data_IF_906743300361
#
_entry.id   IF_906743300361
#
_cell.length_a   1.000
_cell.length_b   1.000
_cell.length_c   1.000
_cell.angle_alpha   90.00
_cell.angle_beta   90.00
_cell.angle_gamma   90.00
#
_symmetry.space_group_name_H-M   'P 1'
#
loop_
_entity.id
_entity.type
_entity.pdbx_description
1 polymer ?
#
# COMPACT_ATOMS: atom_id res chain seq x y z
N UNK A 1 -14.45 32.92 -22.96
CA UNK A 1 -15.53 31.39 -23.26
C UNK A 1 -14.82 30.47 -23.39
N UNK A 2 -14.27 29.45 -22.42
CA UNK A 2 -13.33 28.25 -22.93
C UNK A 2 -14.89 26.92 -22.83
N UNK A 3 -14.61 26.25 -23.67
CA UNK A 3 -15.65 24.96 -23.43
C UNK A 3 -14.58 24.25 -22.72
N UNK A 4 -14.70 23.70 -21.73
CA UNK A 4 -14.04 22.16 -21.37
C UNK A 4 -14.64 21.38 -21.64
N UNK A 5 -14.71 20.63 -22.46
CA UNK A 5 -14.77 19.13 -23.28
C UNK A 5 -13.92 18.29 -22.34
N UNK A 6 -14.97 17.77 -21.24
CA UNK A 6 -14.73 16.48 -20.39
C UNK A 6 -14.66 15.46 -21.42
N UNK A 7 -14.14 14.57 -22.46
CA UNK A 7 -13.59 13.46 -22.82
C UNK A 7 -13.82 12.55 -21.93
N UNK A 8 -15.38 11.84 -21.26
CA UNK A 8 -15.65 10.84 -20.86
C UNK A 8 -15.08 9.60 -22.04
N UNK A 9 -14.15 8.57 -21.65
CA UNK A 9 -14.22 7.55 -22.00
C UNK A 9 -15.48 6.86 -21.82
N UNK A 10 -15.88 6.13 -22.53
CA UNK A 10 -16.79 5.14 -22.33
C UNK A 10 -16.44 3.77 -21.40
N UNK A 11 -16.87 3.51 -20.56
CA UNK A 11 -16.73 2.35 -19.62
C UNK A 11 -17.17 0.89 -20.66
N UNK A 12 -16.29 0.05 -21.05
CA UNK A 12 -16.19 -0.75 -21.56
C UNK A 12 -16.48 -1.88 -20.91
N UNK A 13 -17.83 -2.88 -20.46
CA UNK A 13 -18.40 -3.45 -19.92
C UNK A 13 -18.08 -4.98 -20.59
N UNK A 14 -16.88 -5.52 -20.60
CA UNK A 14 -16.82 -6.49 -20.91
C UNK A 14 -18.34 -7.77 -20.61
N UNK A 15 -19.18 -7.76 -20.37
CA UNK A 15 -20.36 -8.82 -20.21
C UNK A 15 -20.27 -9.34 -21.18
N UNK A 16 -19.97 -10.98 -20.96
CA UNK A 16 -20.02 -12.13 -21.67
C UNK A 16 -18.97 -12.97 -20.96
N UNK A 17 -19.72 -14.18 -20.34
CA UNK A 17 -19.09 -15.56 -20.31
C UNK A 17 -18.68 -16.01 -18.82
N UNK A 18 -19.97 -16.62 -17.72
CA UNK A 18 -19.55 -18.10 -17.31
C UNK A 18 -18.81 -17.58 -16.15
N UNK A 19 -19.60 -17.59 -14.93
CA UNK A 19 -20.11 -18.19 -13.39
C UNK A 19 -18.46 -17.72 -12.96
N UNK A 20 -18.10 -16.74 -12.00
CA UNK A 20 -17.06 -16.86 -11.60
C UNK A 20 -16.41 -15.48 -11.11
N UNK A 21 -16.17 -15.60 -9.56
CA UNK A 21 -16.43 -13.91 -8.71
C UNK A 21 -15.21 -12.88 -9.04
N UNK A 22 -15.40 -11.89 -10.05
CA UNK A 22 -14.38 -10.94 -9.85
C UNK A 22 -14.33 -10.15 -11.25
N UNK A 23 -15.23 -9.00 -11.36
CA UNK A 23 -15.60 -7.99 -11.91
C UNK A 23 -14.19 -7.00 -11.80
N UNK A 24 -13.50 -7.38 -12.82
CA UNK A 24 -12.24 -6.47 -13.08
C UNK A 24 -12.44 -5.42 -13.91
N UNK A 25 -12.37 -4.35 -13.47
CA UNK A 25 -12.65 -2.86 -13.89
C UNK A 25 -11.47 -2.15 -14.16
N UNK A 26 -10.95 -2.10 -15.43
CA UNK A 26 -9.72 -1.60 -15.85
C UNK A 26 -10.06 0.06 -15.86
N UNK A 27 -8.93 0.91 -15.16
CA UNK A 27 -9.35 2.14 -15.90
C UNK A 27 -7.75 2.78 -15.99
N UNK A 28 -7.86 3.73 -17.14
CA UNK A 28 -7.01 4.54 -17.71
C UNK A 28 -7.19 5.65 -17.02
N UNK A 29 -6.26 5.91 -16.25
CA UNK A 29 -5.76 7.46 -16.29
C UNK A 29 -4.87 8.30 -17.62
N UNK A 30 -5.63 9.02 -18.24
CA UNK A 30 -4.95 9.92 -19.18
C UNK A 30 -4.24 10.62 -18.39
N UNK A 31 -2.60 10.52 -18.50
CA UNK A 31 -1.43 11.34 -17.63
C UNK A 31 -1.65 12.53 -18.65
N UNK A 32 -1.65 13.65 -17.74
CA UNK A 32 -0.86 15.09 -17.92
C UNK A 32 0.54 15.15 -17.64
N UNK A 33 1.35 15.03 -18.46
CA UNK A 33 2.48 15.64 -17.46
C UNK A 33 3.62 14.34 -17.36
N UNK A 34 4.52 14.39 -18.17
CA UNK A 34 6.21 13.47 -18.31
C UNK A 34 6.26 12.48 -17.23
N UNK A 35 5.85 11.99 -16.47
CA UNK A 35 5.96 10.74 -15.60
C UNK A 35 5.05 10.12 -15.95
N UNK A 36 5.88 8.60 -15.44
CA UNK A 36 4.94 7.39 -16.22
C UNK A 36 3.72 7.16 -15.94
N UNK A 37 2.66 6.89 -16.86
CA UNK A 37 1.30 7.51 -16.14
C UNK A 37 0.89 5.59 -15.75
N UNK A 38 0.19 5.68 -14.81
CA UNK A 38 -0.41 4.55 -14.59
C UNK A 38 -1.43 4.23 -14.98
N UNK A 39 -1.14 3.48 -15.86
CA UNK A 39 -2.16 2.79 -16.97
C UNK A 39 -3.51 1.49 -16.43
N UNK A 40 -2.89 1.59 -15.64
CA UNK A 40 -4.04 0.04 -14.63
C UNK A 40 -4.23 0.47 -13.57
N UNK A 41 -5.55 0.19 -12.58
CA UNK A 41 -5.77 -0.51 -11.62
C UNK A 41 -6.42 -1.29 -11.18
N UNK A 42 -6.59 -2.21 -10.38
CA UNK A 42 -7.43 -3.22 -9.98
C UNK A 42 -8.19 -3.09 -8.85
N UNK A 43 -9.62 -2.83 -8.78
CA UNK A 43 -10.78 -2.60 -8.12
C UNK A 43 -10.75 -3.60 -7.23
N UNK A 44 -11.03 -3.47 -5.56
CA UNK A 44 -11.19 -4.80 -5.09
C UNK A 44 -13.01 -4.03 -3.81
N UNK A 45 -13.85 -5.04 -3.71
CA UNK A 45 -15.09 -4.37 -3.74
C UNK A 45 -16.25 -5.33 -2.93
N UNK A 46 -15.17 -4.93 -1.43
CA UNK A 46 -15.89 -5.85 -0.17
C UNK A 46 -17.59 -5.24 -0.21
N UNK A 47 -17.44 -4.29 -0.27
CA UNK A 47 -19.36 -3.84 -0.08
C UNK A 47 -20.45 -4.33 -0.92
N UNK A 48 -19.82 -4.74 -2.20
CA UNK A 48 -20.00 -5.32 -2.97
C UNK A 48 -20.37 -6.80 -2.83
N UNK A 49 -20.51 -7.20 -1.93
CA UNK A 49 -20.38 -8.78 -1.50
C UNK A 49 -19.07 -9.55 -1.65
N UNK A 50 -18.08 -9.01 -2.44
CA UNK A 50 -17.07 -9.59 -3.17
C UNK A 50 -16.45 -9.74 -2.60
N UNK A 51 -15.43 -10.92 -2.19
CA UNK A 51 -14.19 -11.26 -0.77
C UNK A 51 -12.76 -11.32 -2.19
N UNK A 52 -12.68 -10.30 -2.50
CA UNK A 52 -11.60 -10.40 -3.45
C UNK A 52 -10.26 -9.78 -2.82
N UNK A 53 -8.98 -10.53 -3.13
CA UNK A 53 -7.66 -10.09 -2.45
C UNK A 53 -6.53 -10.67 -3.48
N UNK A 54 -5.64 -10.47 -3.14
CA UNK A 54 -4.42 -10.91 -3.96
C UNK A 54 -3.90 -11.89 -2.84
N UNK A 55 -3.53 -12.90 -3.05
CA UNK A 55 -2.21 -13.83 -2.04
C UNK A 55 -1.19 -14.47 -2.72
N UNK A 56 0.00 -14.45 -1.82
CA UNK A 56 1.71 -14.88 -2.38
C UNK A 56 2.12 -15.69 -0.95
N UNK A 57 2.35 -16.69 -1.53
CA UNK A 57 2.90 -17.71 -0.04
C UNK A 57 4.19 -17.84 -0.87
N UNK A 58 5.40 -17.95 -0.30
CA UNK A 58 6.60 -17.94 -0.86
C UNK A 58 7.02 -19.23 0.24
N UNK A 59 8.06 -20.20 -1.07
CA UNK A 59 8.47 -21.31 -0.44
C UNK A 59 9.63 -21.50 0.62
N UNK A 60 10.34 -19.86 1.00
CA UNK A 60 11.32 -19.76 2.33
C UNK A 60 10.80 -18.25 2.04
N UNK A 61 11.17 -18.28 3.62
CA UNK A 61 11.36 -16.72 4.54
C UNK A 61 12.53 -16.18 3.70
N UNK A 62 12.35 -15.38 3.39
CA UNK A 62 12.90 -13.41 2.95
C UNK A 62 13.71 -13.34 4.00
N UNK A 63 14.05 -11.98 3.94
CA UNK A 63 14.47 -11.00 5.11
C UNK A 63 13.38 -10.37 5.92
N UNK A 64 12.77 -10.82 6.84
CA UNK A 64 12.05 -10.59 7.74
C UNK A 64 12.69 -9.20 8.36
N UNK A 65 13.67 -8.96 8.45
CA UNK A 65 14.27 -7.45 8.90
C UNK A 65 14.11 -6.22 8.40
N UNK A 66 14.15 -6.41 6.94
CA UNK A 66 14.07 -5.59 6.47
C UNK A 66 13.54 -5.62 5.00
N UNK A 67 12.86 -4.84 4.53
CA UNK A 67 11.86 -5.00 3.39
C UNK A 67 10.86 -3.34 3.20
N UNK A 68 10.43 -3.72 1.65
CA UNK A 68 10.26 -1.99 1.18
C UNK A 68 8.49 -2.44 0.87
N UNK A 69 7.74 -1.80 1.10
CA UNK A 69 6.01 -2.14 0.46
C UNK A 69 5.94 -0.96 -0.29
N UNK A 70 5.26 -0.56 -1.38
CA UNK A 70 5.11 0.46 -2.37
C UNK A 70 3.51 0.33 -2.71
N UNK A 71 2.43 1.38 -3.10
CA UNK A 71 1.48 0.75 -4.20
C UNK A 71 0.59 2.50 -3.99
N UNK A 72 0.20 2.63 -5.21
CA UNK A 72 -1.20 3.76 -5.48
C UNK A 72 -2.37 2.68 -4.69
N UNK A 73 -2.94 3.88 -4.19
CA UNK A 73 -4.34 2.91 -3.70
C UNK A 73 -5.47 4.65 -3.77
N UNK A 74 -6.96 4.14 -4.02
CA UNK A 74 -8.12 5.06 -3.81
C UNK A 74 -8.96 4.57 -2.75
N UNK A 75 -9.41 4.93 -1.57
CA UNK A 75 -9.76 4.50 -0.98
C UNK A 75 -11.68 4.83 -1.64
N UNK A 76 -12.42 3.87 -1.09
CA UNK A 76 -14.54 4.07 -2.38
C UNK A 76 -14.80 4.31 -1.10
N UNK A 77 -14.98 3.78 -0.06
CA UNK A 77 -15.57 3.96 1.31
C UNK A 77 -14.75 4.53 2.51
N UNK A 78 -14.60 5.90 2.56
CA UNK A 78 -14.04 6.37 4.05
C UNK A 78 -15.13 6.55 5.19
N UNK A 79 -14.59 6.30 6.38
CA UNK A 79 -15.36 7.49 7.49
C UNK A 79 -16.58 6.14 8.21
N UNK A 80 -16.22 5.20 8.68
CA UNK A 80 -16.84 4.88 9.42
C UNK A 80 -15.90 3.75 10.45
N UNK A 81 -16.50 4.18 11.84
CA UNK A 81 -16.32 3.54 12.99
C UNK A 81 -15.74 2.23 13.08
N UNK A 82 -14.12 1.58 13.36
CA UNK A 82 -14.33 0.71 13.42
C UNK A 82 -13.93 -0.26 11.55
N UNK A 83 -14.04 0.34 10.97
CA UNK A 83 -13.26 0.08 9.06
C UNK A 83 -11.82 0.34 9.11
N UNK A 84 -11.55 -1.16 8.67
CA UNK A 84 -10.08 -1.45 8.61
C UNK A 84 -10.10 -1.37 6.64
N UNK A 85 -9.55 -0.61 5.71
CA UNK A 85 -8.84 -0.90 4.34
C UNK A 85 -7.64 -1.80 5.00
N UNK A 86 -7.77 -2.82 4.63
CA UNK A 86 -6.58 -3.86 4.40
C UNK A 86 -5.60 -3.01 3.04
N UNK A 87 -4.20 -2.60 2.96
CA UNK A 87 -3.68 -2.66 2.48
C UNK A 87 -2.33 -3.59 1.75
N UNK A 88 -2.15 -4.52 2.70
CA UNK A 88 -0.85 -4.80 3.02
C UNK A 88 -1.22 -6.15 4.14
N UNK A 89 -1.11 -7.34 4.15
CA UNK A 89 -1.14 -8.04 5.80
C UNK A 89 -0.23 -9.30 5.10
N UNK A 90 0.42 -9.42 6.25
CA UNK A 90 1.10 -11.05 6.78
C UNK A 90 -0.37 -11.59 7.43
N UNK A 91 -0.34 -13.22 7.13
CA UNK A 91 -0.87 -13.70 8.69
C UNK A 91 -0.53 -14.28 9.90
N UNK A 92 -1.11 -14.34 11.00
CA UNK A 92 -0.58 -14.78 12.22
C UNK A 92 1.19 -15.18 12.58
N UNK A 93 1.12 -14.40 13.39
CA UNK A 93 0.56 -13.25 14.58
C UNK A 93 1.21 -12.29 13.31
N UNK A 94 -0.29 -11.51 13.15
CA UNK A 94 -1.07 -10.78 12.09
C UNK A 94 0.13 -9.06 12.09
N UNK A 95 0.51 -9.07 11.12
CA UNK A 95 1.69 -7.62 10.31
C UNK A 95 0.54 -7.15 9.16
N UNK A 96 0.45 -6.15 9.22
CA UNK A 96 0.53 -5.15 7.37
C UNK A 96 0.38 -3.38 7.74
N UNK A 97 -0.61 -3.35 6.87
CA UNK A 97 -0.30 -1.92 6.26
C UNK A 97 -1.89 -1.48 6.03
N UNK A 98 -2.49 -0.62 6.81
CA UNK A 98 -4.37 -0.43 6.99
C UNK A 98 -4.58 1.20 6.55
N UNK A 99 -5.76 1.21 6.35
CA UNK A 99 -6.26 2.22 6.81
C UNK A 99 -7.21 1.90 7.99
N UNK A 100 -6.83 2.36 8.97
CA UNK A 100 -8.17 2.16 10.20
C UNK A 100 -8.35 3.15 11.15
N UNK A 101 -9.94 3.83 11.38
CA UNK A 101 -10.77 4.50 11.74
C UNK A 101 -9.48 6.31 10.97
N UNK A 102 -9.75 5.92 9.35
CA UNK A 102 -9.53 7.08 8.42
C UNK A 102 -8.02 7.30 8.58
N UNK A 103 -7.19 6.59 9.56
CA UNK A 103 -5.77 7.05 9.26
C UNK A 103 -4.95 5.83 8.89
N UNK A 104 -3.71 6.25 8.43
CA UNK A 104 -2.54 4.80 7.83
C UNK A 104 -2.41 4.59 8.96
N UNK A 105 -1.98 3.32 8.99
CA UNK A 105 -1.55 2.37 10.16
C UNK A 105 -0.56 1.58 9.88
N UNK A 106 0.71 1.34 10.03
CA UNK A 106 1.16 0.41 10.01
C UNK A 106 1.55 -0.15 11.34
N UNK A 107 1.34 -1.75 11.78
CA UNK A 107 1.16 -2.60 12.85
C UNK A 107 1.77 -3.94 12.30
N UNK A 108 2.58 -4.55 13.38
CA UNK A 108 2.61 -5.75 13.37
C UNK A 108 2.79 -6.57 14.88
N UNK A 109 2.60 -7.22 14.99
CA UNK A 109 2.81 -8.01 16.38
C UNK A 109 3.51 -9.55 16.66
N UNK A 110 4.12 -9.14 17.81
CA UNK A 110 4.96 -10.46 18.20
C UNK A 110 4.30 -11.39 19.62
N UNK A 111 3.63 -12.45 18.91
CA UNK A 111 3.02 -13.08 20.09
C UNK A 111 1.79 -12.13 20.44
N UNK A 112 1.61 -11.12 21.91
CA UNK A 112 1.00 -10.52 22.31
C UNK A 112 1.16 -8.86 22.20
N UNK A 113 2.50 -8.36 21.90
CA UNK A 113 2.95 -7.17 21.96
C UNK A 113 3.48 -6.49 20.47
N UNK A 114 3.18 -5.45 20.27
CA UNK A 114 3.53 -4.57 19.27
C UNK A 114 5.01 -4.84 18.91
N UNK A 115 5.04 -4.75 17.80
CA UNK A 115 6.65 -4.89 17.16
C UNK A 115 6.72 -3.71 16.84
N UNK A 116 5.37 -2.98 15.74
CA UNK A 116 5.52 -2.00 15.37
C UNK A 116 4.35 -1.27 15.28
N UNK A 117 4.04 -0.13 16.15
CA UNK A 117 2.41 0.12 15.84
C UNK A 117 2.71 2.04 15.85
N UNK A 118 2.11 2.05 14.43
CA UNK A 118 2.45 3.51 13.85
C UNK A 118 0.78 4.16 13.35
N UNK A 119 0.25 4.96 13.79
CA UNK A 119 -0.97 5.62 13.44
C UNK A 119 -0.66 7.02 13.00
N UNK A 120 -0.65 7.79 11.67
CA UNK A 120 -0.74 8.90 11.49
C UNK A 120 -1.72 10.11 11.92
N UNK A 121 -1.64 10.87 12.47
CA UNK A 121 -2.36 11.88 12.84
C UNK A 121 -3.80 12.53 11.42
N UNK A 122 -2.90 12.45 10.21
CA UNK A 122 -3.36 12.49 8.50
C UNK A 122 -5.02 11.80 8.34
N UNK A 123 -5.91 12.43 8.38
CA UNK A 123 -7.14 11.93 7.86
C UNK A 123 -6.95 11.17 6.34
N UNK A 124 -7.65 9.92 5.95
CA UNK A 124 -8.07 9.80 4.78
C UNK A 124 -9.19 9.40 4.39
N UNK A 125 -9.67 10.51 4.12
CA UNK A 125 -11.47 10.54 3.96
C UNK A 125 -12.16 10.84 2.25
N UNK A 126 -10.61 11.45 1.11
CA UNK A 126 -11.35 11.41 -0.03
C UNK A 126 -11.61 10.46 -1.01
N UNK A 127 -12.59 9.90 -1.41
CA UNK A 127 -12.81 9.18 -1.96
C UNK A 127 -12.14 8.97 -3.43
N UNK A 128 -12.20 10.36 -3.61
CA UNK A 128 -11.30 10.57 -4.88
C UNK A 128 -10.34 10.82 -5.77
N UNK A 129 -9.33 10.75 -4.37
CA UNK A 129 -8.17 10.87 -4.17
C UNK A 129 -7.18 9.52 -4.19
N UNK A 130 -6.10 9.59 -5.26
CA UNK A 130 -5.56 8.76 -5.15
C UNK A 130 -3.58 8.94 -4.13
N UNK A 131 -3.58 8.18 -3.56
CA UNK A 131 -2.57 8.38 -2.68
C UNK A 131 -1.42 7.40 -3.06
N UNK A 132 0.30 7.78 -2.80
CA UNK A 132 0.92 7.30 -3.07
C UNK A 132 1.41 6.54 -1.90
N UNK A 133 1.89 5.70 -1.18
CA UNK A 133 2.40 4.65 -0.41
C UNK A 133 3.55 4.35 -0.57
N UNK A 134 4.75 4.97 0.44
CA UNK A 134 5.84 4.11 0.62
C UNK A 134 5.98 3.27 1.97
N UNK A 135 5.96 2.11 2.79
CA UNK A 135 6.13 1.83 3.93
C UNK A 135 7.66 1.09 3.57
N UNK A 136 8.82 1.50 4.90
CA UNK A 136 9.45 0.96 5.13
C UNK A 136 9.96 0.40 6.40
N UNK A 137 10.57 -1.07 6.29
CA UNK A 137 10.92 -1.65 7.91
C UNK A 137 12.26 -2.20 7.65
N UNK A 138 13.20 -1.81 8.80
CA UNK A 138 14.44 -2.01 8.75
C UNK A 138 15.13 -1.95 10.08
N UNK A 139 14.75 -3.19 10.63
CA UNK A 139 14.98 -3.46 12.14
C UNK A 139 16.52 -3.20 12.43
N UNK A 140 17.51 -3.58 11.69
CA UNK A 140 18.72 -3.12 11.95
C UNK A 140 19.22 -1.91 11.58
N UNK A 141 18.19 -1.02 11.23
CA UNK A 141 19.24 0.35 11.71
C UNK A 141 18.95 0.92 13.02
N UNK A 142 20.22 1.47 13.00
CA UNK A 142 20.74 2.09 14.34
C UNK A 142 19.57 3.19 14.94
N UNK A 143 19.02 3.86 14.44
CA UNK A 143 18.12 4.90 14.71
C UNK A 143 16.77 4.23 14.99
N UNK A 144 16.34 4.12 16.13
CA UNK A 144 15.01 3.47 16.92
C UNK A 144 14.03 4.05 15.63
N UNK A 145 13.36 5.22 15.17
CA UNK A 145 12.69 6.21 14.52
C UNK A 145 12.94 5.71 12.81
N UNK A 146 13.85 5.18 12.38
CA UNK A 146 14.03 4.64 11.27
C UNK A 146 13.81 3.15 11.08
N UNK A 147 13.63 2.65 11.89
CA UNK A 147 13.54 1.20 12.20
C UNK A 147 11.74 0.70 11.16
N UNK A 148 10.85 1.90 11.31
CA UNK A 148 10.01 1.68 10.53
C UNK A 148 9.77 2.99 10.16
N UNK A 149 8.85 3.39 8.45
CA UNK A 149 9.28 4.70 7.92
C UNK A 149 7.78 4.45 6.86
N UNK A 150 7.12 5.51 7.07
CA UNK A 150 5.83 5.68 6.10
C UNK A 150 5.90 7.29 5.45
N UNK A 151 6.25 6.98 4.21
CA UNK A 151 5.76 8.19 3.11
C UNK A 151 4.75 7.83 2.22
N UNK A 152 4.05 9.38 2.25
CA UNK A 152 2.91 9.64 1.46
C UNK A 152 3.43 10.62 0.41
N UNK A 153 2.92 10.26 -0.79
CA UNK A 153 3.41 11.14 -2.05
C UNK A 153 4.40 11.37 -2.14
N UNK A 154 5.54 10.67 -1.97
CA UNK A 154 7.11 10.67 -1.75
C UNK A 154 7.70 11.09 -0.67
N UNK A 155 6.35 12.18 0.11
CA UNK A 155 6.85 12.56 1.51
C UNK A 155 6.92 12.28 2.85
N UNK A 156 8.08 11.63 3.58
CA UNK A 156 7.97 11.34 5.04
C UNK A 156 6.86 11.85 5.81
N UNK A 157 6.71 10.94 6.19
CA UNK A 157 4.98 11.11 7.70
C UNK A 157 5.99 11.37 8.86
N UNK A 158 5.66 12.09 9.49
CA UNK A 158 6.49 12.07 11.04
C UNK A 158 5.79 12.97 12.05
N UNK A 159 4.49 13.10 11.52
CA UNK A 159 3.71 13.19 12.65
C UNK A 159 2.56 11.78 12.77
N UNK A 160 2.36 11.20 14.36
CA UNK A 160 1.93 9.94 14.85
C UNK A 160 0.86 10.41 15.62
N UNK A 161 -0.29 9.48 16.04
CA UNK A 161 -1.01 9.85 17.19
C UNK A 161 -0.77 8.42 17.48
N UNK A 162 -0.28 7.44 17.02
CA UNK A 162 0.01 6.30 18.20
C UNK A 162 1.71 6.28 17.83
N UNK A 163 2.91 5.74 18.29
CA UNK A 163 4.00 5.24 17.85
C UNK A 163 5.15 4.66 18.76
N UNK A 164 5.26 3.46 17.89
CA UNK A 164 5.77 2.33 18.52
C UNK A 164 6.47 1.72 17.38
N UNK A 165 8.10 2.23 17.64
CA UNK A 165 8.97 1.48 16.59
C UNK A 165 9.52 0.33 17.08
N UNK A 166 9.89 -0.71 16.01
CA UNK A 166 10.78 -2.29 16.31
C UNK A 166 11.62 -2.16 17.17
N UNK A 167 12.33 -2.80 17.58
CA UNK A 167 13.70 -3.18 18.44
C UNK A 167 14.55 -3.56 17.53
N UNK A 168 16.02 -3.45 17.76
CA UNK A 168 17.35 -3.99 17.03
C UNK A 168 17.15 -5.61 16.44
N UNK A 169 16.98 -5.65 15.05
CA UNK A 169 16.50 -6.61 14.21
C UNK A 169 15.32 -7.73 14.78
N UNK A 170 14.46 -6.53 15.39
CA UNK A 170 13.05 -7.60 15.27
C UNK A 170 12.12 -7.84 14.17
N UNK A 171 11.72 -8.84 14.06
CA UNK A 171 11.10 -9.29 12.79
C UNK A 171 9.57 -9.34 13.32
N UNK A 172 8.95 -9.58 11.87
CA UNK A 172 7.66 -9.71 11.45
C UNK A 172 7.20 -10.94 10.41
N UNK A 173 6.21 -11.14 10.39
CA UNK A 173 5.32 -12.40 9.56
C UNK A 173 5.29 -11.93 8.02
N UNK A 174 5.59 -10.67 7.83
CA UNK A 174 5.84 -10.42 6.28
C UNK A 174 7.32 -10.75 6.12
N UNK A 175 7.26 -10.82 4.68
CA UNK A 175 8.39 -11.34 4.00
C UNK A 175 8.55 -13.15 5.18
N UNK A 176 7.73 -13.67 5.77
CA UNK A 176 7.71 -15.24 5.89
C UNK A 176 7.09 -16.23 4.92
N UNK A 177 7.04 -17.65 5.26
CA UNK A 177 6.57 -18.58 4.16
C UNK A 177 5.08 -18.25 4.78
N UNK A 178 4.33 -17.88 5.80
CA UNK A 178 2.72 -17.37 5.85
C UNK A 178 2.18 -16.64 4.62
N UNK A 179 0.98 -16.96 4.23
CA UNK A 179 0.57 -16.18 3.18
C UNK A 179 0.63 -14.43 3.66
N UNK A 180 1.18 -13.75 2.38
CA UNK A 180 0.64 -12.26 2.14
C UNK A 180 -0.36 -11.99 1.64
N UNK A 181 -1.14 -11.21 1.65
CA UNK A 181 -2.27 -10.67 1.24
C UNK A 181 -2.45 -9.22 0.76
N UNK A 182 -2.82 -8.39 -0.33
CA UNK A 182 -3.23 -7.36 -0.87
C UNK A 182 -4.72 -7.12 -0.65
N UNK A 183 -5.41 -6.38 0.10
CA UNK A 183 -6.99 -6.17 0.07
C UNK A 183 -7.38 -7.06 1.54
N UNK A 184 -6.89 -7.86 1.86
CA UNK A 184 -7.42 -8.32 2.97
C UNK A 184 -6.66 -8.76 4.06
N UNK A 185 -7.42 -8.42 5.23
CA UNK A 185 -6.73 -8.91 6.91
C UNK A 185 -7.28 -9.61 7.20
N UNK A 186 -6.30 -11.19 7.51
CA UNK A 186 -7.09 -12.12 7.92
C UNK A 186 -7.62 -12.28 9.43
N UNK A 187 -7.32 -11.84 10.52
CA UNK A 187 -7.11 -11.83 11.72
C UNK A 187 -8.21 -11.40 12.15
N UNK A 188 -9.49 -10.13 11.49
CA UNK A 188 -10.15 -9.60 11.51
C UNK A 188 -11.53 -10.07 10.40
N UNK A 189 -10.90 -10.81 9.62
CA UNK A 189 -11.46 -11.19 8.61
C UNK A 189 -12.29 -10.05 7.40
N UNK A 190 -11.46 -9.22 7.11
CA UNK A 190 -11.87 -7.66 6.71
C UNK A 190 -11.04 -7.43 5.62
N UNK A 191 -11.88 -7.43 4.18
CA UNK A 191 -11.91 -7.43 2.91
C UNK A 191 -11.55 -5.62 2.61
N UNK A 192 -11.22 -4.88 1.45
CA UNK A 192 -10.65 -3.41 0.99
C UNK A 192 -11.81 -3.12 0.31
N UNK A 193 -12.54 -2.17 0.37
CA UNK A 193 -12.93 -1.59 -0.88
C UNK A 193 -12.24 -0.22 -1.03
N UNK A 194 -10.82 -0.44 -2.17
CA UNK A 194 -10.18 -0.39 -2.77
C UNK A 194 -9.83 -0.57 -3.94
N UNK A 195 -9.20 0.98 -4.86
CA UNK A 195 -8.43 0.35 -6.33
C UNK A 195 -6.98 0.45 -5.52
N UNK A 196 -6.55 -0.40 -5.83
CA UNK A 196 -4.68 0.02 -6.03
C UNK A 196 -4.04 -0.36 -7.68
N UNK A 197 -2.98 0.34 -7.60
CA UNK A 197 -2.05 0.29 -9.13
C UNK A 197 -0.42 -0.01 -8.25
N UNK A 198 0.20 -0.34 -9.28
CA UNK A 198 1.79 -0.10 -9.05
C UNK A 198 1.89 -0.81 -7.60
N UNK A 199 2.07 -2.30 -7.61
CA UNK A 199 2.09 -2.42 -6.04
C UNK A 199 3.66 -3.25 -5.94
N UNK A 200 4.14 -2.62 -5.49
CA UNK A 200 5.48 -3.06 -4.98
C UNK A 200 6.02 -4.12 -3.39
N UNK A 201 6.59 -4.90 -3.35
CA UNK A 201 7.22 -5.62 -2.69
C UNK A 201 8.36 -5.56 -2.81
N UNK A 202 9.58 -5.09 -1.89
CA UNK A 202 11.00 -5.44 -1.93
C UNK A 202 11.61 -6.07 -1.05
N UNK A 203 12.08 -7.45 -1.27
CA UNK A 203 12.91 -8.31 -0.25
C UNK A 203 14.14 -7.99 0.16
N UNK A 204 14.51 -7.37 1.43
CA UNK A 204 15.90 -7.41 1.81
C UNK A 204 16.16 -5.84 1.32
N UNK A 205 15.25 -5.20 0.63
CA UNK A 205 15.66 -3.69 0.60
C UNK A 205 15.06 -2.79 1.54
N UNK A 206 15.61 -1.60 1.78
CA UNK A 206 15.19 -0.61 2.58
C UNK A 206 14.99 0.50 2.14
N UNK A 207 14.38 0.83 1.46
CA UNK A 207 14.50 2.24 0.69
C UNK A 207 14.87 3.64 1.54
N UNK A 208 15.72 4.25 0.57
CA UNK A 208 16.53 5.62 1.46
C UNK A 208 15.33 6.56 0.92
N UNK A 209 15.30 7.53 1.70
CA UNK A 209 15.07 9.10 1.21
C UNK A 209 16.31 10.12 1.23
N UNK A 210 16.35 10.78 0.39
CA UNK A 210 17.01 12.34 0.38
C UNK A 210 15.98 13.41 1.25
N UNK A 211 16.06 13.82 2.12
CA UNK A 211 15.90 14.78 2.90
C UNK A 211 14.18 14.67 3.15
N UNK A 212 13.92 13.49 3.56
CA UNK A 212 12.60 12.95 3.56
C UNK A 212 11.66 12.79 2.29
N UNK A 213 12.04 12.68 1.08
CA UNK A 213 11.69 12.42 -0.03
C UNK A 213 12.36 11.03 -1.06
N UNK A 214 11.50 9.82 -0.47
CA UNK A 214 11.44 9.18 -1.28
C UNK A 214 11.20 9.00 -2.46
N UNK A 215 12.33 8.89 -3.17
CA UNK A 215 12.22 8.71 -5.37
C UNK A 215 12.11 7.53 -5.91
N UNK A 216 12.21 6.80 -5.11
CA UNK A 216 12.58 4.73 -6.25
C UNK A 216 11.15 4.77 -6.62
N UNK A 217 9.93 5.06 -6.23
CA UNK A 217 8.54 4.94 -6.69
C UNK A 217 8.17 6.35 -7.40
N UNK A 218 8.77 7.27 -7.56
CA UNK A 218 7.90 8.20 -7.95
C UNK A 218 8.25 9.45 -7.85
N UNK A 219 8.54 10.81 -8.44
CA UNK A 219 8.99 12.13 -8.64
C UNK A 219 8.08 13.22 -8.80
N UNK A 220 8.84 14.21 -8.02
CA UNK A 220 8.14 15.31 -8.41
C UNK A 220 8.04 15.84 -9.80
N UNK A 221 7.22 16.43 -10.77
CA UNK A 221 7.01 17.14 -11.76
C UNK A 221 7.41 18.91 -11.01
N UNK A 222 7.95 20.07 -12.50
CA UNK A 222 7.69 21.02 -12.35
C UNK A 222 7.07 21.84 -11.52
N UNK A 223 5.82 21.13 -11.52
CA UNK A 223 4.65 21.96 -10.66
C UNK A 223 4.47 21.38 -9.15
N UNK A 224 5.38 20.61 -8.70
CA UNK A 224 5.19 20.05 -7.31
C UNK A 224 4.12 18.92 -6.96
N UNK A 225 3.95 18.32 -8.78
CA UNK A 225 3.08 16.96 -8.58
C UNK A 225 3.72 16.30 -8.15
N UNK A 226 3.39 14.98 -7.62
CA UNK A 226 3.91 13.49 -7.06
C UNK A 226 3.07 12.77 -8.53
N UNK A 227 4.16 12.05 -9.16
CA UNK A 227 4.07 11.28 -10.07
C UNK A 227 4.83 9.84 -10.02
N UNK A 228 3.98 8.89 -10.37
CA UNK A 228 4.69 7.38 -10.47
C UNK A 228 5.32 7.11 -11.25
N UNK A 229 6.77 6.23 -10.88
CA UNK A 229 7.84 6.25 -11.40
C UNK A 229 8.04 4.85 -11.61
N UNK A 230 8.53 3.91 -12.23
CA UNK A 230 9.08 2.56 -12.65
C UNK A 230 10.06 2.53 -11.37
N UNK A 231 10.17 0.74 -10.46
CA UNK A 231 11.33 0.55 -9.79
C UNK A 231 12.03 0.20 -10.72
N UNK A 232 13.94 0.73 -10.77
CA UNK A 232 14.84 0.23 -11.49
C UNK A 232 16.03 -0.45 -10.26
N UNK A 233 15.66 -1.01 -9.16
CA UNK A 233 16.26 -1.37 -8.09
C UNK A 233 16.13 -3.37 -7.92
N UNK A 234 16.78 -3.72 -7.24
CA UNK A 234 16.52 -4.81 -6.99
C UNK A 234 15.37 -5.40 -6.01
N UNK A 235 14.29 -6.39 -6.59
CA UNK A 235 13.07 -6.76 -5.84
C UNK A 235 13.90 -7.53 -4.67
N UNK A 236 14.78 -8.35 -4.46
CA UNK A 236 15.41 -9.39 -3.98
C UNK A 236 14.68 -11.06 -4.08
N UNK A 237 14.83 -11.50 -3.30
CA UNK A 237 14.43 -13.40 -4.05
C UNK A 237 12.59 -13.56 -3.61
N UNK A 238 12.28 -13.07 -3.06
CA UNK A 238 10.85 -13.00 -2.92
C UNK A 238 10.11 -11.62 -2.95
N UNK A 239 10.49 -10.44 -3.52
CA UNK A 239 10.16 -9.35 -4.04
C UNK A 239 9.35 -9.38 -5.13
N UNK A 240 8.00 -8.61 -5.62
CA UNK A 240 7.25 -8.20 -6.80
C UNK A 240 6.92 -7.16 -6.77
N UNK A 241 6.26 -7.21 -8.48
CA UNK A 241 5.70 -5.95 -8.56
C UNK A 241 4.10 -6.55 -9.76
#
# INVERSE_FOLDING_TARGET
MFEHHKKESPILSLAGIGGGPAAYLFYEAAGGGGGAALSRSLRFAADAGTNDYLSKSFSSAGNQTTWSFACWFKITKPGTDFQVTPLFSGSSPWGGISIYQDKLRFAAYSGSSYVVNLHTTQLFRDPNAWYHLVAVFDSTNGTSGDRARLYLNGKRITAFSTETYPGPSATTTINSTTEQRIGHEVSNNVYSNCYFADVYFLDGVAVTDTNGTVNSFGEFDSYGVWNPKAYTGSFGSNGYH
#
